data_IF_348053708539
#
_entry.id   IF_348053708539
#
_cell.length_a   1.000
_cell.length_b   1.000
_cell.length_c   1.000
_cell.angle_alpha   90.00
_cell.angle_beta   90.00
_cell.angle_gamma   90.00
#
_symmetry.space_group_name_H-M   'P 1'
#
loop_
_entity.id
_entity.type
_entity.pdbx_description
1 polymer ?
#
# COMPACT_ATOMS: atom_id res chain seq x y z
N UNK A 1 43.20 -35.05 -21.46
CA UNK A 1 42.97 -35.67 -20.32
C UNK A 1 41.23 -35.23 -20.54
N UNK A 2 40.54 -36.27 -20.75
CA UNK A 2 39.31 -36.33 -21.08
C UNK A 2 38.78 -37.06 -19.56
N UNK A 3 37.68 -36.38 -19.18
CA UNK A 3 36.94 -37.20 -18.05
C UNK A 3 35.27 -37.15 -18.13
N UNK A 4 34.47 -37.98 -18.91
CA UNK A 4 33.20 -38.06 -18.98
C UNK A 4 32.43 -38.08 -17.97
N UNK A 5 31.17 -37.99 -17.73
CA UNK A 5 30.12 -37.66 -17.01
C UNK A 5 29.41 -38.65 -16.95
N UNK A 6 28.84 -39.92 -16.08
CA UNK A 6 28.19 -40.79 -16.31
C UNK A 6 26.62 -40.03 -16.68
N UNK A 7 25.77 -41.21 -16.56
CA UNK A 7 24.69 -41.05 -17.40
C UNK A 7 23.20 -41.10 -16.38
N UNK A 8 22.45 -40.70 -16.91
CA UNK A 8 20.91 -40.15 -15.91
C UNK A 8 20.51 -41.21 -15.68
N UNK A 9 20.15 -41.56 -15.25
CA UNK A 9 18.89 -43.01 -14.91
C UNK A 9 17.64 -42.42 -14.91
N UNK A 10 16.59 -43.47 -15.35
CA UNK A 10 15.66 -43.12 -15.64
C UNK A 10 14.19 -43.29 -14.73
N UNK A 11 13.20 -42.81 -14.86
CA UNK A 11 12.11 -43.18 -13.49
C UNK A 11 11.96 -44.31 -13.66
N UNK A 12 11.28 -44.63 -12.00
CA UNK A 12 10.80 -45.57 -11.52
C UNK A 12 10.04 -45.52 -11.66
N UNK A 13 8.72 -46.36 -12.39
CA UNK A 13 7.22 -46.70 -11.90
C UNK A 13 6.43 -46.43 -10.90
N UNK A 14 5.34 -45.96 -10.61
CA UNK A 14 4.89 -45.91 -9.22
C UNK A 14 4.01 -47.26 -9.43
N UNK A 15 3.74 -47.96 -8.45
CA UNK A 15 2.34 -49.11 -8.22
C UNK A 15 0.90 -48.55 -8.00
N UNK A 16 0.35 -49.04 -8.69
CA UNK A 16 -1.46 -48.39 -8.90
C UNK A 16 -1.45 -50.04 -7.90
N UNK A 17 -2.21 -49.49 -6.78
CA UNK A 17 -3.03 -49.90 -6.12
C UNK A 17 -3.23 -49.62 -4.82
N UNK A 18 -4.05 -48.85 -4.34
CA UNK A 18 -4.34 -48.76 -2.60
C UNK A 18 -5.73 -48.43 -2.79
N UNK A 19 -6.41 -49.27 -1.98
CA UNK A 19 -7.79 -49.78 -2.16
C UNK A 19 -8.54 -48.56 -0.70
N UNK A 20 -8.03 -47.65 0.02
CA UNK A 20 -8.71 -47.27 0.81
C UNK A 20 -9.00 -45.76 0.07
N UNK A 21 -8.55 -45.43 -0.62
CA UNK A 21 -9.08 -43.91 -1.66
C UNK A 21 -10.67 -44.18 -2.17
N UNK A 22 -10.94 -45.47 -2.31
CA UNK A 22 -12.49 -45.46 -3.05
C UNK A 22 -13.73 -45.78 -2.24
N UNK A 23 -13.61 -45.80 -0.87
CA UNK A 23 -14.65 -45.87 0.03
C UNK A 23 -14.92 -44.63 0.41
N UNK A 24 -13.63 -43.37 0.42
CA UNK A 24 -14.44 -41.81 0.52
C UNK A 24 -15.14 -41.38 -0.26
N UNK A 25 -15.22 -41.34 -1.47
CA UNK A 25 -15.59 -40.55 -2.56
C UNK A 25 -17.41 -41.19 -2.70
N UNK A 26 -17.00 -42.49 -2.57
CA UNK A 26 -18.87 -43.15 -2.61
C UNK A 26 -19.76 -42.17 -1.18
N UNK A 27 -18.97 -42.12 -0.39
CA UNK A 27 -20.13 -41.88 0.90
C UNK A 27 -20.30 -39.97 0.42
N UNK A 28 -19.37 -39.57 0.04
CA UNK A 28 -19.72 -37.87 -0.53
C UNK A 28 -20.80 -37.61 -1.11
N UNK A 29 -20.49 -38.71 -2.15
CA UNK A 29 -22.21 -38.36 -3.55
C UNK A 29 -23.12 -38.87 -2.68
N UNK A 30 -23.33 -39.97 -1.56
CA UNK A 30 -24.66 -40.02 -0.89
C UNK A 30 -25.51 -38.97 -0.15
N UNK A 31 -24.58 -38.24 0.78
CA UNK A 31 -25.05 -37.34 1.55
C UNK A 31 -25.61 -36.28 0.65
N UNK A 32 -25.40 -36.00 -0.67
CA UNK A 32 -26.15 -35.07 -1.27
C UNK A 32 -27.50 -34.84 -2.23
N UNK A 33 -27.84 -35.84 -1.67
CA UNK A 33 -29.13 -36.61 -2.41
C UNK A 33 -30.72 -36.28 -0.65
N UNK A 34 -30.59 -35.77 0.03
CA UNK A 34 -31.47 -35.43 0.99
C UNK A 34 -31.67 -33.70 1.20
N UNK A 35 -31.24 -32.56 0.86
CA UNK A 35 -31.60 -31.16 1.17
C UNK A 35 -32.25 -30.76 -0.28
N UNK A 36 -33.52 -30.47 0.45
CA UNK A 36 -34.68 -29.96 -0.41
C UNK A 36 -34.15 -28.33 -0.44
N UNK A 37 -33.86 -27.99 -1.89
CA UNK A 37 -33.74 -26.95 -2.84
C UNK A 37 -34.74 -26.84 -3.00
N UNK A 38 -35.01 -25.49 -2.52
CA UNK A 38 -36.66 -24.12 -2.31
C UNK A 38 -36.37 -23.89 -3.53
N UNK A 39 -36.84 -24.16 -4.81
CA UNK A 39 -36.86 -23.94 -5.90
C UNK A 39 -37.70 -22.81 -6.06
N UNK A 40 -37.80 -21.33 -5.06
CA UNK A 40 -38.70 -20.22 -5.15
C UNK A 40 -37.83 -19.13 -5.59
N UNK A 41 -36.54 -18.85 -5.50
CA UNK A 41 -35.92 -17.78 -6.06
C UNK A 41 -34.88 -17.47 -7.30
N UNK A 42 -35.14 -18.30 -8.63
CA UNK A 42 -34.19 -17.87 -9.89
C UNK A 42 -35.58 -18.39 -10.87
N UNK A 43 -36.27 -16.99 -10.98
CA UNK A 43 -37.05 -17.24 -12.62
C UNK A 43 -37.85 -15.53 -12.14
N UNK A 44 -36.62 -14.93 -12.56
CA UNK A 44 -36.52 -13.66 -13.54
C UNK A 44 -36.95 -13.89 -15.20
N UNK A 45 -37.96 -13.67 -15.82
CA UNK A 45 -37.59 -14.27 -16.77
C UNK A 45 -36.60 -13.16 -17.69
N UNK A 46 -35.98 -13.77 -18.35
CA UNK A 46 -34.95 -13.25 -19.16
C UNK A 46 -35.32 -13.10 -20.40
N UNK A 47 -35.70 -11.58 -20.60
CA UNK A 47 -36.30 -11.29 -22.05
C UNK A 47 -35.62 -11.71 -23.31
N UNK A 48 -36.16 -13.03 -24.32
CA UNK A 48 -35.45 -13.19 -25.20
C UNK A 48 -35.26 -11.91 -26.18
N UNK A 49 -34.23 -11.38 -26.67
CA UNK A 49 -34.17 -10.67 -27.72
C UNK A 49 -33.19 -9.66 -27.88
N UNK A 50 -32.24 -9.57 -27.10
CA UNK A 50 -30.95 -8.63 -27.47
C UNK A 50 -29.85 -9.30 -27.46
N UNK A 51 -28.81 -9.16 -28.30
CA UNK A 51 -28.01 -9.50 -28.30
C UNK A 51 -27.07 -8.86 -27.09
N UNK A 52 -26.18 -9.47 -26.89
CA UNK A 52 -25.34 -9.31 -25.16
C UNK A 52 -24.50 -8.17 -25.75
N UNK A 53 -24.46 -7.47 -26.63
CA UNK A 53 -23.91 -6.07 -27.44
C UNK A 53 -24.21 -5.14 -27.05
N UNK A 54 -25.93 -5.38 -27.25
CA UNK A 54 -27.32 -4.08 -27.19
C UNK A 54 -27.34 -4.05 -25.78
N UNK A 55 -26.61 -4.89 -25.05
CA UNK A 55 -27.05 -4.15 -23.51
C UNK A 55 -25.81 -3.19 -23.11
N UNK A 56 -24.64 -2.64 -23.73
CA UNK A 56 -23.80 -1.87 -23.66
C UNK A 56 -23.63 -0.16 -23.71
N UNK A 57 -25.32 -0.17 -24.73
CA UNK A 57 -25.46 0.90 -25.18
C UNK A 57 -26.05 2.42 -24.30
N UNK A 58 -26.55 1.32 -22.92
CA UNK A 58 -27.55 2.74 -22.79
C UNK A 58 -26.49 3.26 -21.19
N UNK A 59 -25.06 2.86 -21.02
CA UNK A 59 -24.43 3.89 -19.29
C UNK A 59 -24.93 5.26 -20.34
N UNK A 60 -25.13 5.79 -18.85
CA UNK A 60 -25.28 7.12 -18.64
C UNK A 60 -23.80 7.48 -18.01
N UNK A 61 -23.29 8.26 -18.63
CA UNK A 61 -22.57 8.61 -17.63
C UNK A 61 -22.30 9.97 -17.02
N UNK A 62 -22.64 10.20 -15.95
CA UNK A 62 -23.04 10.81 -14.48
C UNK A 62 -21.69 11.86 -14.57
N UNK A 63 -20.94 10.95 -14.47
CA UNK A 63 -19.39 11.91 -13.83
C UNK A 63 -18.21 11.71 -14.84
N UNK A 64 -17.41 12.82 -14.94
CA UNK A 64 -16.02 13.07 -15.62
C UNK A 64 -15.11 13.38 -14.31
N UNK A 65 -13.73 12.92 -14.97
CA UNK A 65 -12.67 13.71 -14.97
C UNK A 65 -12.05 14.74 -15.45
N UNK A 66 -11.94 15.96 -15.50
CA UNK A 66 -10.99 16.91 -15.76
C UNK A 66 -9.43 17.05 -15.90
N UNK A 67 -8.58 16.49 -16.70
CA UNK A 67 -7.18 16.70 -16.15
C UNK A 67 -6.50 18.07 -16.04
N UNK A 68 -5.91 18.26 -15.74
CA UNK A 68 -5.03 19.84 -15.88
C UNK A 68 -4.93 20.23 -17.29
N UNK A 69 -4.65 19.62 -18.03
CA UNK A 69 -4.27 19.58 -19.24
C UNK A 69 -5.25 19.50 -20.53
N UNK A 70 -6.38 19.60 -19.27
CA UNK A 70 -8.19 19.39 -20.54
C UNK A 70 -8.56 18.52 -21.12
N UNK A 71 -7.79 17.24 -20.97
CA UNK A 71 -8.15 15.91 -21.23
C UNK A 71 -9.10 15.63 -20.39
N UNK A 72 -10.34 14.79 -20.93
CA UNK A 72 -11.49 14.17 -19.88
C UNK A 72 -11.76 13.13 -20.30
N UNK A 73 -12.19 12.26 -19.16
CA UNK A 73 -12.62 11.23 -18.86
C UNK A 73 -14.02 10.75 -18.56
N UNK A 74 -14.83 10.04 -18.99
CA UNK A 74 -16.60 9.99 -18.74
C UNK A 74 -16.59 8.58 -17.95
N UNK A 75 -17.64 8.83 -17.16
CA UNK A 75 -17.66 7.25 -16.15
C UNK A 75 -18.86 7.46 -15.95
N UNK A 76 -19.14 6.28 -14.34
CA UNK A 76 -20.32 6.27 -13.71
C UNK A 76 -19.84 6.68 -12.50
N UNK A 77 -20.65 7.13 -11.33
CA UNK A 77 -20.28 7.90 -9.79
C UNK A 77 -20.90 6.67 -9.11
N UNK A 78 -20.01 6.73 -8.15
CA UNK A 78 -19.99 5.94 -6.84
C UNK A 78 -19.46 6.36 -5.73
N UNK A 79 -19.39 5.55 -4.68
CA UNK A 79 -18.97 6.46 -3.24
C UNK A 79 -19.91 7.85 -3.15
N UNK A 80 -19.58 8.51 -2.84
CA UNK A 80 -20.13 9.99 -2.05
C UNK A 80 -19.75 11.07 -3.52
N UNK A 81 -21.47 11.92 -3.62
CA UNK A 81 -21.23 13.04 -4.97
C UNK A 81 -20.52 14.12 -4.35
N UNK A 82 -20.21 14.89 -5.46
CA UNK A 82 -19.31 16.14 -5.05
C UNK A 82 -18.31 16.17 -5.85
N UNK A 83 -17.62 17.45 -6.26
CA UNK A 83 -16.56 17.73 -6.64
C UNK A 83 -15.29 17.35 -5.85
N UNK A 84 -14.29 16.82 -6.22
CA UNK A 84 -13.10 16.68 -5.87
C UNK A 84 -11.75 17.03 -6.90
N UNK A 85 -10.79 18.02 -5.95
CA UNK A 85 -9.70 18.15 -6.95
C UNK A 85 -8.40 17.78 -6.04
N UNK A 86 -8.00 16.51 -6.98
CA UNK A 86 -6.73 16.09 -6.25
C UNK A 86 -5.15 15.44 -7.35
N UNK A 87 -4.46 15.14 -6.45
CA UNK A 87 -3.05 14.58 -7.41
C UNK A 87 -3.96 13.37 -8.13
N UNK A 88 -3.67 13.17 -9.10
CA UNK A 88 -3.72 11.98 -9.64
C UNK A 88 -2.69 10.81 -10.43
N UNK A 89 -2.75 9.99 -9.39
CA UNK A 89 -1.96 8.85 -9.80
C UNK A 89 -2.46 7.76 -10.14
N UNK A 90 -1.69 6.78 -10.14
CA UNK A 90 -2.22 5.08 -11.07
C UNK A 90 -1.28 4.18 -9.45
N UNK A 91 -2.23 2.79 -9.63
CA UNK A 91 -1.21 1.81 -8.70
C UNK A 91 -1.78 0.46 -9.74
N UNK A 92 -0.54 0.31 -9.79
CA UNK A 92 -0.69 -1.56 -10.40
C UNK A 92 -0.48 -2.98 -10.22
N UNK A 93 -1.07 -2.59 -8.62
CA UNK A 93 -1.43 -3.35 -7.90
C UNK A 93 -2.31 -4.55 -8.54
N UNK A 94 -2.59 -5.59 -8.38
CA UNK A 94 -3.77 -6.72 -8.61
C UNK A 94 -4.69 -7.28 -8.03
N UNK A 95 -4.78 -6.68 -6.51
CA UNK A 95 -5.11 -7.01 -5.29
C UNK A 95 -4.28 -6.26 -4.59
N UNK A 96 -5.72 -6.21 -3.35
CA UNK A 96 -5.46 -5.55 -1.94
C UNK A 96 -5.87 -3.86 -2.29
N UNK A 97 -7.33 -3.87 -3.05
CA UNK A 97 -8.01 -2.19 -3.11
C UNK A 97 -8.56 -1.60 -1.65
N UNK A 98 -8.49 -2.65 -1.14
CA UNK A 98 -8.90 -2.37 0.67
C UNK A 98 -7.63 -1.68 1.16
N UNK A 99 -6.44 -2.04 1.49
CA UNK A 99 -5.06 -1.64 1.90
C UNK A 99 -4.95 -0.43 1.10
N UNK A 100 -5.35 -0.07 -0.38
CA UNK A 100 -4.68 1.02 -0.89
C UNK A 100 -5.97 1.87 -0.45
N UNK A 101 -6.86 1.41 -0.52
CA UNK A 101 -8.13 2.69 0.12
C UNK A 101 -7.81 3.59 1.64
N UNK A 102 -7.42 2.42 2.07
CA UNK A 102 -6.45 2.91 3.98
C UNK A 102 -5.55 3.20 3.77
N UNK A 103 -4.57 2.91 2.83
CA UNK A 103 -3.23 3.53 3.06
C UNK A 103 -3.10 5.15 2.88
N UNK A 104 -3.05 5.90 4.38
CA UNK A 104 -2.63 7.21 4.74
C UNK A 104 -1.94 7.87 3.29
N UNK A 105 -0.75 6.99 3.15
CA UNK A 105 -0.05 7.61 1.94
C UNK A 105 -0.26 8.08 0.56
N UNK A 106 -1.85 8.04 0.40
CA UNK A 106 -2.24 7.85 -0.45
C UNK A 106 -3.38 9.22 -0.24
N UNK A 107 -3.29 9.78 0.74
CA UNK A 107 -4.00 11.35 0.72
C UNK A 107 -4.12 12.08 0.04
N UNK A 108 -5.34 13.16 -0.32
CA UNK A 108 -5.60 13.93 -1.28
C UNK A 108 -4.93 13.52 -2.56
N UNK A 109 -5.13 12.14 -2.47
CA UNK A 109 -4.36 11.33 -4.18
C UNK A 109 -6.06 11.00 -4.71
N UNK A 110 -6.09 10.84 -6.12
CA UNK A 110 -6.66 10.28 -6.80
C UNK A 110 -6.49 8.79 -7.79
N UNK A 111 -6.82 7.84 -6.78
CA UNK A 111 -6.17 6.46 -7.02
C UNK A 111 -6.45 6.15 -8.55
N UNK A 112 -6.10 5.83 -9.73
CA UNK A 112 -6.08 4.91 -10.44
C UNK A 112 -5.96 3.30 -10.87
N UNK A 113 -7.12 2.54 -10.48
CA UNK A 113 -6.59 0.93 -10.36
C UNK A 113 -6.19 0.61 -11.63
N UNK A 114 -5.68 -0.32 -12.25
CA UNK A 114 -5.05 -0.89 -13.23
C UNK A 114 -5.75 -1.99 -13.39
N UNK A 115 -5.44 -2.47 -12.14
CA UNK A 115 -6.89 -3.75 -12.28
C UNK A 115 -8.32 -3.54 -12.57
N UNK A 116 -8.93 -4.53 -13.61
CA UNK A 116 -9.71 -3.71 -13.72
C UNK A 116 -11.03 -3.82 -13.40
N UNK A 117 -11.22 -4.73 -12.42
CA UNK A 117 -12.38 -5.25 -11.48
C UNK A 117 -11.90 -4.83 -9.92
N UNK A 118 -12.94 -3.94 -9.55
CA UNK A 118 -12.57 -3.64 -8.34
C UNK A 118 -13.91 -3.88 -7.25
N UNK A 119 -14.09 -3.66 -5.89
CA UNK A 119 -14.98 -3.97 -5.25
C UNK A 119 -15.55 -5.63 -5.09
N UNK A 120 -15.46 -6.51 -6.17
CA UNK A 120 -15.51 -8.00 -5.73
C UNK A 120 -15.17 -8.52 -4.56
N UNK A 121 -14.53 -8.58 -3.89
CA UNK A 121 -14.37 -8.75 -2.35
C UNK A 121 -14.80 -8.67 -0.95
N UNK A 122 -15.33 -7.03 -1.57
CA UNK A 122 -16.04 -6.05 -0.35
C UNK A 122 -14.82 -5.84 0.58
N UNK A 123 -14.90 -4.95 1.89
CA UNK A 123 -14.44 -4.71 2.82
C UNK A 123 -14.53 -5.71 3.67
N UNK A 124 -13.16 -6.44 4.22
CA UNK A 124 -13.08 -6.84 5.62
C UNK A 124 -12.53 -6.60 6.77
N UNK A 125 -12.81 -6.85 8.11
CA UNK A 125 -12.90 -5.93 8.85
C UNK A 125 -11.27 -5.68 9.38
N UNK A 126 -10.41 -6.81 9.04
CA UNK A 126 -8.72 -6.85 9.39
C UNK A 126 -8.01 -6.33 8.23
N UNK A 127 -8.36 -6.33 6.92
CA UNK A 127 -7.79 -5.82 6.05
C UNK A 127 -7.52 -4.31 5.84
N UNK A 128 -8.07 -3.17 6.87
CA UNK A 128 -7.79 -1.91 7.10
C UNK A 128 -5.99 -1.32 7.60
N UNK A 129 -5.60 -0.62 6.53
CA UNK A 129 -4.27 -0.09 7.07
C UNK A 129 -4.68 1.42 8.07
N UNK A 130 -5.84 1.94 7.93
CA UNK A 130 -6.08 2.71 8.48
C UNK A 130 -7.41 3.01 9.28
N UNK A 131 -7.45 3.58 10.14
CA UNK A 131 -9.03 3.47 10.53
C UNK A 131 -10.02 4.08 9.96
N UNK A 132 -9.40 5.29 9.26
CA UNK A 132 -10.61 6.23 8.36
C UNK A 132 -9.88 6.20 6.90
N UNK A 133 -10.42 5.80 5.57
CA UNK A 133 -9.60 6.02 4.52
C UNK A 133 -9.86 7.00 4.21
N UNK A 134 -8.35 7.77 3.56
CA UNK A 134 -8.28 9.37 3.29
C UNK A 134 -8.04 9.20 1.89
N UNK A 135 -7.72 8.42 1.25
CA UNK A 135 -7.69 8.82 -0.39
C UNK A 135 -8.82 10.09 -0.99
N UNK A 136 -8.27 10.84 -2.04
CA UNK A 136 -8.76 11.80 -2.38
C UNK A 136 -10.28 11.61 -3.59
N UNK A 137 -10.03 9.96 -4.07
CA UNK A 137 -10.84 9.94 -5.16
C UNK A 137 -10.40 8.44 -5.51
N UNK A 138 -11.55 7.64 -5.93
CA UNK A 138 -11.13 6.29 -6.82
C UNK A 138 -11.41 5.88 -7.86
N UNK A 139 -10.74 5.41 -8.89
CA UNK A 139 -10.59 5.38 -10.23
C UNK A 139 -11.04 4.19 -10.77
N UNK A 140 -11.61 3.52 -11.43
CA UNK A 140 -11.43 2.15 -12.01
C UNK A 140 -12.51 1.83 -13.59
N UNK A 141 -11.79 0.92 -13.73
CA UNK A 141 -12.45 0.14 -15.22
C UNK A 141 -13.52 -0.63 -14.91
N UNK A 142 -13.99 -1.32 -13.94
CA UNK A 142 -15.28 -1.67 -13.42
C UNK A 142 -15.66 -1.74 -12.16
N UNK A 143 -16.56 -1.50 -11.70
CA UNK A 143 -16.97 -1.39 -9.86
C UNK A 143 -18.05 -2.32 -10.14
N UNK A 144 -17.59 -3.38 -8.68
CA UNK A 144 -18.73 -4.26 -8.32
C UNK A 144 -18.97 -3.97 -7.00
N UNK A 145 -20.54 -3.64 -6.68
CA UNK A 145 -21.02 -3.43 -5.45
C UNK A 145 -21.41 -4.63 -5.03
N UNK A 146 -21.74 -5.94 -5.41
CA UNK A 146 -22.13 -7.33 -5.33
C UNK A 146 -20.84 -8.37 -4.47
N UNK A 147 -19.78 -8.27 -3.47
CA UNK A 147 -18.92 -8.40 -3.27
C UNK A 147 -18.85 -9.82 -2.63
N UNK A 148 -18.17 -11.29 -3.60
CA UNK A 148 -18.27 -12.55 -3.07
C UNK A 148 -16.98 -13.23 -2.54
N UNK A 149 -17.38 -12.85 -0.96
CA UNK A 149 -15.95 -12.91 -0.35
C UNK A 149 -16.88 -13.12 1.00
N UNK A 150 -16.47 -14.56 1.69
CA UNK A 150 -17.18 -14.87 3.22
C UNK A 150 -16.64 -13.73 4.07
N UNK A 151 -15.35 -13.01 4.35
CA UNK A 151 -15.50 -11.89 5.45
C UNK A 151 -15.36 -10.83 5.20
N UNK A 152 -16.46 -10.66 3.90
CA UNK A 152 -17.05 -9.17 3.43
C UNK A 152 -17.81 -8.50 4.42
N UNK A 153 -17.94 -7.96 5.02
CA UNK A 153 -19.01 -6.85 6.20
C UNK A 153 -19.53 -5.61 5.90
N UNK A 154 -18.58 -4.83 4.54
CA UNK A 154 -19.75 -4.07 4.27
C UNK A 154 -18.64 -3.68 2.62
N UNK A 155 -19.67 -3.03 1.57
CA UNK A 155 -19.63 -3.03 0.27
C UNK A 155 -18.16 -2.25 0.44
N UNK A 156 -17.95 -1.77 -1.11
CA UNK A 156 -16.57 -0.26 -1.06
C UNK A 156 -17.36 0.19 -1.25
N UNK A 157 -18.45 0.76 -1.90
CA UNK A 157 -19.37 1.72 -2.20
C UNK A 157 -19.70 2.39 -0.36
N UNK A 158 -19.86 1.83 0.32
CA UNK A 158 -21.10 2.02 1.43
C UNK A 158 -19.57 2.37 2.53
N UNK A 159 -18.50 2.10 2.20
CA UNK A 159 -17.33 2.29 3.23
C UNK A 159 -17.03 3.97 2.32
N UNK A 160 -16.83 4.11 1.28
CA UNK A 160 -16.54 5.32 0.30
C UNK A 160 -17.30 6.47 0.71
N UNK A 161 -18.62 6.25 0.74
CA UNK A 161 -19.49 6.75 1.74
C UNK A 161 -19.90 7.62 3.04
N UNK A 162 -19.41 6.41 3.74
CA UNK A 162 -19.19 7.07 5.20
C UNK A 162 -17.80 7.73 5.60
N UNK A 163 -17.02 7.73 4.78
CA UNK A 163 -15.91 8.34 4.59
C UNK A 163 -15.61 9.71 2.94
N UNK A 164 -16.25 10.04 2.74
CA UNK A 164 -16.70 11.41 2.12
C UNK A 164 -15.72 11.25 0.61
N UNK A 165 -15.65 9.54 0.43
CA UNK A 165 -14.76 9.48 -1.08
C UNK A 165 -15.25 9.21 -2.27
N UNK A 166 -15.47 10.13 -2.78
CA UNK A 166 -15.83 9.81 -4.53
C UNK A 166 -15.23 8.87 -5.41
N UNK A 167 -15.96 7.88 -6.06
CA UNK A 167 -15.56 7.29 -6.83
C UNK A 167 -16.09 7.41 -8.72
N UNK A 168 -15.19 6.92 -9.68
CA UNK A 168 -15.46 7.04 -10.92
C UNK A 168 -15.55 5.50 -11.58
N UNK A 169 -16.41 4.61 -12.26
CA UNK A 169 -16.12 3.64 -12.19
C UNK A 169 -16.52 3.49 -14.22
N UNK A 170 -16.22 2.38 -14.99
CA UNK A 170 -16.68 2.89 -16.77
C UNK A 170 -15.27 3.48 -17.56
N UNK A 171 -14.23 4.03 -16.43
CA UNK A 171 -13.15 4.75 -17.16
C UNK A 171 -12.17 3.74 -18.11
N UNK A 172 -12.02 4.27 -18.96
CA UNK A 172 -10.73 3.62 -19.61
C UNK A 172 -9.32 4.27 -18.70
N UNK A 173 -9.15 3.16 -17.74
CA UNK A 173 -7.86 3.54 -16.91
C UNK A 173 -6.76 3.09 -17.49
N UNK A 174 -6.51 2.29 -18.32
CA UNK A 174 -5.32 1.98 -19.64
C UNK A 174 -5.15 3.53 -20.29
N UNK A 175 -5.90 4.17 -21.35
CA UNK A 175 -5.63 5.24 -21.89
C UNK A 175 -5.30 6.73 -20.25
N UNK A 176 -6.17 6.27 -19.04
CA UNK A 176 -5.38 7.87 -18.15
C UNK A 176 -4.44 7.11 -17.67
N UNK A 177 -3.65 5.78 -17.18
CA UNK A 177 -2.47 5.49 -16.81
C UNK A 177 -1.21 5.89 -17.65
N UNK A 178 -1.42 5.30 -19.26
CA UNK A 178 -0.61 6.18 -20.06
C UNK A 178 -0.32 7.31 -20.06
N UNK A 179 -1.21 8.08 -19.82
CA UNK A 179 -1.55 9.74 -19.82
C UNK A 179 -0.49 10.36 -18.88
N UNK A 180 -0.88 9.79 -17.41
CA UNK A 180 0.05 9.52 -16.59
C UNK A 180 1.66 9.82 -16.21
N UNK A 181 1.51 8.74 -16.82
CA UNK A 181 3.05 7.94 -17.02
C UNK A 181 3.35 8.76 -18.56
N UNK A 182 3.19 9.40 -19.27
CA UNK A 182 3.56 10.06 -20.10
C UNK A 182 4.28 11.49 -20.41
N UNK A 183 2.71 12.15 -19.13
CA UNK A 183 3.06 13.41 -18.68
C UNK A 183 3.38 13.54 -17.51
N UNK A 184 3.44 12.99 -16.40
CA UNK A 184 3.44 13.35 -15.29
C UNK A 184 1.84 12.90 -14.26
N UNK A 185 2.20 13.06 -12.94
CA UNK A 185 0.84 13.57 -12.02
C UNK A 185 0.97 15.08 -11.93
N UNK A 186 -0.26 14.89 -11.70
CA UNK A 186 -0.62 16.38 -11.98
C UNK A 186 -2.41 16.58 -11.52
N UNK A 187 -2.84 17.96 -10.98
CA UNK A 187 -4.25 17.92 -10.86
C UNK A 187 -5.33 17.64 -11.64
N UNK A 188 -5.94 16.45 -11.03
CA UNK A 188 -7.51 16.27 -11.79
C UNK A 188 -8.21 17.05 -10.62
N UNK A 189 -9.97 17.55 -11.58
CA UNK A 189 -10.53 17.18 -11.04
C UNK A 189 -12.02 16.41 -11.16
N UNK A 190 -12.25 15.53 -10.06
CA UNK A 190 -13.58 14.76 -10.46
C UNK A 190 -15.22 15.31 -9.96
N UNK A 191 -15.76 15.46 -11.20
CA UNK A 191 -16.76 16.19 -11.04
C UNK A 191 -18.08 15.62 -11.84
N UNK A 192 -19.42 16.23 -12.12
CA UNK A 192 -20.56 15.59 -12.98
C UNK A 192 -20.27 15.59 -14.42
N UNK A 193 -20.42 15.18 -15.25
CA UNK A 193 -20.31 15.08 -16.62
C UNK A 193 -20.97 16.27 -17.33
N UNK A 194 -22.16 17.33 -16.85
CA UNK A 194 -22.18 17.90 -17.05
C UNK A 194 -21.64 19.48 -16.98
N UNK A 195 -20.29 19.67 -16.20
CA UNK A 195 -19.86 20.37 -15.67
C UNK A 195 -19.23 21.58 -16.90
N UNK A 196 -19.09 22.66 -17.12
CA UNK A 196 -18.17 22.82 -18.53
C UNK A 196 -16.80 22.51 -18.34
N UNK A 197 -16.29 22.52 -19.69
CA UNK A 197 -14.63 22.11 -19.37
C UNK A 197 -14.10 23.11 -19.06
N UNK A 198 -14.30 24.31 -19.43
CA UNK A 198 -13.45 25.63 -19.26
C UNK A 198 -13.88 25.83 -17.73
N UNK A 199 -14.89 25.84 -17.09
CA UNK A 199 -14.68 25.90 -15.70
C UNK A 199 -14.57 25.16 -14.40
N UNK A 200 -13.99 24.37 -15.35
CA UNK A 200 -13.52 23.08 -14.50
C UNK A 200 -11.75 22.95 -14.43
N UNK A 201 -11.79 23.79 -15.91
CA UNK A 201 -10.08 24.30 -15.58
C UNK A 201 -9.32 25.05 -14.75
N UNK A 202 -10.73 26.20 -14.44
CA UNK A 202 -10.72 27.45 -14.10
C UNK A 202 -10.84 27.05 -11.96
N UNK A 203 -11.35 25.86 -11.86
CA UNK A 203 -11.22 25.40 -10.57
C UNK A 203 -9.87 24.62 -10.19
N UNK A 204 -9.04 24.16 -11.29
CA UNK A 204 -8.09 23.23 -11.41
C UNK A 204 -6.98 24.42 -10.76
N UNK A 205 -6.94 25.88 -11.75
CA UNK A 205 -6.25 26.45 -11.99
C UNK A 205 -6.11 26.93 -10.51
N UNK A 206 -7.40 27.77 -9.99
CA UNK A 206 -7.26 27.74 -8.68
C UNK A 206 -7.14 27.35 -7.26
N UNK A 207 -7.38 26.42 -7.60
CA UNK A 207 -7.04 25.01 -6.37
C UNK A 207 -5.60 25.31 -5.67
N UNK A 208 -5.25 25.35 -5.04
CA UNK A 208 -3.50 24.89 -4.45
C UNK A 208 -4.35 23.68 -3.34
N UNK A 209 -3.12 22.04 -3.61
CA UNK A 209 -3.42 21.25 -3.84
C UNK A 209 -2.78 21.93 -1.90
N UNK A 210 -3.12 21.14 -0.68
CA UNK A 210 -2.58 21.07 0.66
C UNK A 210 -1.18 20.42 0.85
N UNK A 211 -0.49 21.21 1.69
CA UNK A 211 0.69 20.09 2.22
C UNK A 211 0.84 20.21 3.11
N UNK A 212 -0.42 19.99 4.32
CA UNK A 212 -0.09 19.17 5.42
C UNK A 212 -0.56 17.99 5.79
N UNK A 213 -0.45 17.23 4.33
CA UNK A 213 -1.36 16.10 4.96
C UNK A 213 -0.85 15.06 6.01
N UNK A 214 0.44 14.95 6.11
CA UNK A 214 1.14 14.59 7.43
C UNK A 214 0.56 14.78 8.77
N UNK A 215 -0.02 15.87 8.99
CA UNK A 215 -0.97 16.63 10.16
C UNK A 215 -2.03 16.35 10.16
N UNK A 216 -2.56 16.28 9.12
CA UNK A 216 -4.18 15.53 8.96
C UNK A 216 -4.49 14.13 9.58
N UNK A 217 -2.74 12.93 8.98
CA UNK A 217 -3.40 11.71 9.04
C UNK A 217 -2.66 11.32 10.53
N UNK A 218 -1.96 11.87 10.89
CA UNK A 218 -0.78 11.54 12.35
C UNK A 218 -1.68 11.19 13.18
N UNK A 219 -1.84 10.20 14.52
CA UNK A 219 -2.48 10.36 15.89
C UNK A 219 -2.32 11.76 16.48
N UNK A 220 -3.27 12.35 16.94
CA UNK A 220 -3.20 13.76 18.14
C UNK A 220 -2.88 13.19 19.05
N UNK A 221 -2.85 12.07 19.84
CA UNK A 221 -2.28 11.59 21.35
C UNK A 221 -1.24 10.22 21.17
N UNK A 222 -0.57 9.96 21.83
CA UNK A 222 0.39 8.60 21.83
C UNK A 222 -0.48 7.68 22.39
N UNK A 223 0.22 6.63 21.85
CA UNK A 223 -1.04 5.00 21.96
C UNK A 223 0.26 3.87 22.09
N UNK A 224 -0.15 3.09 23.02
CA UNK A 224 0.88 1.81 22.80
C UNK A 224 0.17 0.81 22.69
N UNK A 225 0.96 -0.15 21.73
CA UNK A 225 0.32 -1.52 21.33
C UNK A 225 0.88 -2.26 21.77
N UNK A 226 0.73 -3.37 22.22
CA UNK A 226 1.20 -4.36 23.00
C UNK A 226 1.31 -5.66 21.94
N UNK A 227 2.40 -7.03 22.39
CA UNK A 227 2.45 -7.60 21.36
C UNK A 227 0.75 -8.60 21.37
N UNK A 228 0.20 -8.66 20.42
CA UNK A 228 -1.53 -9.27 20.11
C UNK A 228 -1.00 -10.61 20.92
N UNK A 229 -1.68 -11.34 21.32
CA UNK A 229 -1.64 -12.79 21.62
C UNK A 229 -2.06 -13.48 20.45
N UNK A 230 -1.33 -14.26 19.74
CA UNK A 230 -1.04 -15.01 18.62
C UNK A 230 -2.49 -15.06 18.01
N UNK A 231 -2.56 -14.02 16.54
CA UNK A 231 -3.85 -14.89 16.13
C UNK A 231 -3.70 -15.93 15.20
N UNK A 232 -2.55 -16.59 15.21
CA UNK A 232 -2.42 -17.57 14.67
C UNK A 232 -1.71 -18.85 15.46
N UNK A 233 -1.93 -19.58 16.08
CA UNK A 233 -0.95 -20.92 16.88
C UNK A 233 0.00 -21.20 15.63
N UNK A 234 -0.16 -21.08 14.78
CA UNK A 234 1.53 -20.92 13.29
C UNK A 234 2.52 -20.27 13.64
N UNK A 235 1.96 -18.70 14.07
CA UNK A 235 2.86 -17.65 14.25
C UNK A 235 3.78 -18.41 15.64
N UNK A 236 4.77 -18.83 15.01
CA UNK A 236 5.73 -19.42 16.44
C UNK A 236 6.36 -17.40 16.78
N UNK A 237 5.90 -17.35 18.00
CA UNK A 237 6.28 -16.10 18.34
C UNK A 237 7.88 -16.46 18.78
N UNK A 238 8.84 -16.22 17.95
CA UNK A 238 10.19 -16.36 18.69
C UNK A 238 9.79 -15.43 20.40
N UNK A 239 9.86 -15.85 20.85
CA UNK A 239 10.11 -15.75 22.50
C UNK A 239 11.86 -15.62 22.77
N UNK A 240 11.98 -14.58 22.01
CA UNK A 240 14.08 -14.66 22.56
C UNK A 240 13.67 -14.32 24.00
N UNK A 241 14.48 -15.23 24.72
CA UNK A 241 14.06 -14.90 25.93
C UNK A 241 15.40 -13.85 26.72
N UNK A 242 13.88 -12.66 26.54
CA UNK A 242 14.16 -11.21 27.38
C UNK A 242 13.05 -10.49 27.32
N UNK A 243 13.42 -9.17 27.65
CA UNK A 243 11.71 -8.41 27.91
C UNK A 243 11.58 -7.86 27.16
N UNK A 244 10.03 -7.93 26.44
CA UNK A 244 9.80 -7.01 24.86
C UNK A 244 10.52 -5.91 24.66
N UNK A 245 10.91 -5.71 23.28
CA UNK A 245 12.15 -4.41 22.66
C UNK A 245 10.57 -3.31 23.04
N UNK A 246 10.96 -2.01 23.25
CA UNK A 246 10.35 -1.07 23.71
C UNK A 246 10.74 0.43 22.29
N UNK A 247 9.77 -0.56 21.19
CA UNK A 247 9.80 1.04 20.35
C UNK A 247 8.87 2.29 20.27
N UNK A 248 9.64 3.50 19.78
CA UNK A 248 8.81 4.34 19.63
C UNK A 248 8.82 4.48 17.84
N UNK A 249 7.07 4.71 17.67
CA UNK A 249 6.97 4.91 16.31
C UNK A 249 6.68 6.32 16.34
N UNK A 250 7.03 7.13 15.17
CA UNK A 250 6.66 8.30 14.89
C UNK A 250 5.73 8.07 13.67
N UNK A 251 4.81 8.85 14.23
CA UNK A 251 3.49 8.37 13.25
C UNK A 251 3.53 9.73 11.91
N UNK A 252 3.56 9.50 10.73
CA UNK A 252 3.48 10.61 9.83
C UNK A 252 2.44 9.52 8.82
N UNK A 253 1.63 8.96 8.94
CA UNK A 253 0.62 7.96 8.65
C UNK A 253 0.30 6.70 8.90
N UNK A 254 0.81 6.25 9.54
CA UNK A 254 1.35 5.21 9.79
C UNK A 254 0.22 3.71 9.17
N UNK A 255 0.82 2.58 8.32
CA UNK A 255 0.18 1.39 8.24
C UNK A 255 -0.31 0.95 9.18
N UNK A 256 -0.87 -0.02 9.74
CA UNK A 256 -0.99 -0.67 11.05
C UNK A 256 -0.64 -2.10 10.94
N UNK A 257 0.06 -2.72 9.72
CA UNK A 257 1.18 -3.65 8.98
C UNK A 257 2.17 -2.98 9.85
N UNK A 258 2.94 -1.84 10.29
CA UNK A 258 3.92 -1.52 10.15
C UNK A 258 4.15 -2.03 11.69
N UNK A 259 3.07 -1.67 12.61
CA UNK A 259 2.68 -2.01 13.54
C UNK A 259 2.56 -3.64 14.27
N UNK A 260 1.63 -3.91 13.50
CA UNK A 260 1.69 -5.54 13.54
C UNK A 260 2.73 -6.39 12.92
N UNK A 261 3.72 -6.05 12.17
CA UNK A 261 4.97 -6.48 12.08
C UNK A 261 6.14 -6.53 13.20
N UNK A 262 6.09 -4.86 14.38
CA UNK A 262 6.60 -5.41 15.27
C UNK A 262 6.18 -5.95 16.52
N UNK A 263 4.91 -5.69 16.51
CA UNK A 263 4.10 -7.08 17.38
C UNK A 263 4.48 -8.19 17.40
N UNK A 264 4.03 -8.87 16.19
CA UNK A 264 4.27 -10.58 15.65
C UNK A 264 5.98 -10.88 16.14
N UNK A 265 6.70 -10.05 16.52
CA UNK A 265 7.93 -9.80 16.95
C UNK A 265 8.67 -9.73 18.23
N UNK A 266 7.58 -9.36 18.91
CA UNK A 266 7.50 -9.66 20.32
C UNK A 266 7.95 -8.10 20.75
N UNK A 267 7.25 -6.88 20.27
CA UNK A 267 8.15 -5.41 20.60
C UNK A 267 6.93 -5.14 21.26
N UNK A 268 6.86 -4.29 22.12
CA UNK A 268 6.14 -3.26 22.58
C UNK A 268 5.94 -1.47 21.66
N UNK A 269 5.27 -1.51 21.13
CA UNK A 269 5.31 -0.52 20.55
C UNK A 269 4.30 1.04 20.97
N UNK A 270 4.89 2.11 21.11
CA UNK A 270 4.37 3.16 21.45
C UNK A 270 4.82 4.30 20.00
N UNK A 271 3.06 4.94 19.86
CA UNK A 271 2.92 5.67 18.38
C UNK A 271 3.04 6.86 19.02
N UNK A 272 3.89 7.75 18.64
CA UNK A 272 3.88 9.21 18.32
C UNK A 272 2.84 9.63 17.67
N UNK A 273 2.97 11.10 17.78
CA UNK A 273 2.69 12.59 16.65
C UNK A 273 3.58 12.75 16.13
N UNK A 274 3.80 12.73 14.55
CA UNK A 274 4.66 13.29 13.42
C UNK A 274 5.20 14.27 14.31
N UNK A 275 5.20 15.31 15.05
CA UNK A 275 5.87 16.42 15.07
C UNK A 275 6.46 16.06 17.11
N UNK A 276 6.21 14.99 17.57
CA UNK A 276 6.75 14.83 18.85
C UNK A 276 7.85 15.14 19.12
N UNK A 277 8.40 16.31 19.86
CA UNK A 277 9.78 16.71 20.51
C UNK A 277 10.92 15.28 21.16
N UNK A 278 12.15 15.29 20.34
CA UNK A 278 12.94 14.71 20.57
C UNK A 278 13.35 14.46 22.17
N UNK A 279 13.26 15.54 23.42
CA UNK A 279 13.21 15.20 24.47
C UNK A 279 12.12 14.19 25.12
N UNK A 280 10.78 14.51 24.71
CA UNK A 280 10.04 13.12 24.98
C UNK A 280 9.94 12.11 24.18
N UNK A 281 10.59 11.71 23.35
CA UNK A 281 11.05 10.45 22.45
C UNK A 281 11.99 9.86 23.40
N UNK A 282 13.30 10.52 24.27
CA UNK A 282 13.92 10.27 24.95
C UNK A 282 13.69 9.90 26.27
N UNK A 283 12.72 10.78 26.91
CA UNK A 283 11.93 10.53 28.06
C UNK A 283 11.18 9.03 28.06
N UNK A 284 10.72 8.51 26.97
CA UNK A 284 10.37 7.36 27.05
C UNK A 284 11.35 6.11 27.15
N UNK A 285 12.81 6.44 26.95
CA UNK A 285 13.96 5.35 27.47
C UNK A 285 13.00 4.23 25.94
N UNK A 286 13.10 4.61 24.55
CA UNK A 286 12.72 3.37 23.73
C UNK A 286 14.05 2.44 23.34
N UNK A 287 14.43 1.44 23.15
CA UNK A 287 15.41 0.69 22.47
C UNK A 287 15.66 0.81 20.98
N UNK A 288 14.57 1.22 20.45
CA UNK A 288 14.86 1.68 19.21
C UNK A 288 13.39 2.78 18.78
N UNK A 289 13.94 3.47 17.51
CA UNK A 289 12.90 4.20 16.85
C UNK A 289 12.72 3.96 15.29
N UNK A 290 10.99 4.13 15.07
CA UNK A 290 10.75 3.55 13.81
C UNK A 290 10.02 4.99 13.30
N UNK A 291 10.62 5.53 12.24
CA UNK A 291 10.07 6.37 11.31
C UNK A 291 8.91 5.89 10.37
N UNK A 292 7.62 6.08 10.48
CA UNK A 292 6.62 5.43 9.31
C UNK A 292 6.53 5.98 8.22
N UNK A 293 6.08 5.16 7.47
CA UNK A 293 5.47 6.03 6.12
C UNK A 293 4.27 6.70 6.18
N UNK A 294 4.38 7.78 4.87
CA UNK A 294 2.75 8.35 5.02
C UNK A 294 3.07 9.70 3.71
N UNK A 295 2.08 10.11 3.88
CA UNK A 295 1.81 11.11 2.39
C UNK A 295 2.33 12.49 2.16
N UNK A 296 2.37 13.39 0.84
CA UNK A 296 3.14 14.26 0.40
C UNK A 296 4.58 14.26 0.34
N UNK A 297 5.35 15.75 0.41
CA UNK A 297 6.60 15.90 0.23
C UNK A 297 7.43 15.85 1.69
N UNK A 298 8.15 15.17 1.61
CA UNK A 298 9.22 15.04 2.83
C UNK A 298 9.30 16.41 3.50
N UNK A 299 9.44 17.24 2.85
CA UNK A 299 10.44 18.97 3.05
C UNK A 299 8.80 19.49 4.06
N UNK A 300 7.43 18.80 3.48
CA UNK A 300 7.00 19.68 4.56
C UNK A 300 6.59 19.41 5.87
N UNK A 301 7.71 18.10 6.66
CA UNK A 301 7.46 18.38 7.81
C UNK A 301 9.18 18.52 8.94
N UNK A 302 8.79 20.00 8.71
CA UNK A 302 10.63 19.96 8.93
C UNK A 302 10.56 19.75 10.68
N UNK A 303 9.71 20.37 11.57
CA UNK A 303 9.54 19.42 12.67
C UNK A 303 10.55 18.15 13.52
N UNK A 304 10.03 17.30 12.56
CA UNK A 304 10.31 15.90 12.52
C UNK A 304 11.64 15.88 12.07
N UNK A 305 12.01 16.36 10.46
CA UNK A 305 13.41 15.86 10.54
C UNK A 305 14.55 16.83 11.28
N UNK A 306 14.25 17.96 12.24
CA UNK A 306 15.20 18.55 13.06
C UNK A 306 15.09 17.86 14.37
N UNK A 307 13.77 16.68 14.87
CA UNK A 307 13.77 15.79 15.82
C UNK A 307 14.72 14.61 15.15
N UNK A 308 14.68 14.06 14.25
CA UNK A 308 15.16 12.55 13.87
C UNK A 308 16.49 12.93 14.11
N UNK A 309 17.06 14.62 13.46
CA UNK A 309 18.60 14.73 13.35
C UNK A 309 18.98 14.99 14.58
N UNK A 310 18.29 15.58 15.65
CA UNK A 310 18.78 15.68 17.17
C UNK A 310 18.59 14.10 17.75
N UNK A 311 18.40 12.99 17.38
CA UNK A 311 18.74 11.34 17.95
C UNK A 311 19.11 10.66 16.99
N UNK A 312 19.56 10.90 15.82
CA UNK A 312 20.90 10.49 15.03
C UNK A 312 21.79 9.79 16.17
N UNK A 313 22.39 9.15 15.90
CA UNK A 313 23.45 8.17 16.99
C UNK A 313 23.36 7.97 18.50
N UNK A 314 21.84 8.43 19.40
CA UNK A 314 21.14 8.43 20.41
C UNK A 314 20.68 6.80 20.55
N UNK A 315 19.85 6.53 19.34
CA UNK A 315 19.23 5.62 19.25
C UNK A 315 19.34 4.40 18.08
N UNK A 316 19.01 3.83 17.80
CA UNK A 316 18.55 3.01 16.76
C UNK A 316 17.73 3.32 15.78
N UNK A 317 17.55 3.63 14.46
CA UNK A 317 16.47 4.39 13.83
C UNK A 317 16.45 3.17 12.54
N UNK A 318 15.33 3.19 12.11
CA UNK A 318 14.59 2.46 11.11
C UNK A 318 13.63 3.35 10.30
N UNK A 319 13.45 3.92 9.46
CA UNK A 319 13.00 4.58 8.32
C UNK A 319 12.25 3.96 7.23
N UNK A 320 10.95 3.53 7.17
CA UNK A 320 9.87 3.22 5.77
C UNK A 320 9.25 4.49 5.28
N UNK A 321 9.85 4.44 4.00
CA UNK A 321 8.83 5.32 2.70
C UNK A 321 9.01 6.94 3.23
N UNK A 322 7.98 7.77 3.54
CA UNK A 322 8.54 8.71 3.96
C UNK A 322 9.67 9.13 5.10
N UNK A 323 9.27 8.21 6.64
CA UNK A 323 10.73 8.30 7.27
C UNK A 323 11.68 8.17 6.65
N UNK A 324 12.18 6.69 5.62
CA UNK A 324 13.42 6.67 4.76
C UNK A 324 13.64 8.43 4.35
N UNK A 325 13.22 8.60 3.80
CA UNK A 325 13.41 9.95 3.08
C UNK A 325 13.61 11.66 4.42
N UNK A 326 12.63 11.26 5.13
CA UNK A 326 13.12 12.06 6.72
C UNK A 326 14.39 11.66 7.48
N UNK A 327 14.70 10.31 7.56
CA UNK A 327 16.43 10.31 7.98
C UNK A 327 17.04 10.91 6.62
N UNK A 328 17.27 10.76 5.84
CA UNK A 328 17.89 10.92 4.58
C UNK A 328 18.41 12.66 4.50
N UNK A 329 17.01 13.56 5.05
CA UNK A 329 16.72 14.62 5.12
C UNK A 329 17.77 15.31 6.66
N UNK A 330 17.54 14.46 7.42
CA UNK A 330 18.31 14.70 8.49
C UNK A 330 19.72 14.83 8.54
N UNK A 331 20.47 13.74 7.80
CA UNK A 331 21.91 13.84 7.54
C UNK A 331 21.90 14.55 6.53
N UNK A 332 21.06 15.63 5.79
CA UNK A 332 21.22 16.35 5.14
C UNK A 332 21.58 15.51 3.15
N UNK A 333 21.04 14.86 3.18
CA UNK A 333 20.70 14.78 1.80
C UNK A 333 19.43 15.44 1.66
N UNK A 334 19.36 15.35 -0.09
CA UNK A 334 17.85 16.20 -0.74
C UNK A 334 17.37 14.93 -1.31
N UNK A 335 15.76 15.68 -1.89
CA UNK A 335 14.77 14.77 -2.30
C UNK A 335 14.34 15.42 -3.63
N UNK A 336 14.06 14.71 -4.37
CA UNK A 336 13.04 15.12 -5.48
C UNK A 336 11.95 14.25 -6.46
N UNK A 337 11.16 15.44 -6.24
CA UNK A 337 9.62 14.78 -7.13
C UNK A 337 9.91 13.66 -8.43
N UNK A 338 9.37 12.70 -8.64
CA UNK A 338 9.47 11.77 -9.57
C UNK A 338 8.62 12.23 -10.42
N UNK A 339 8.63 11.95 -11.98
CA UNK A 339 7.55 12.15 -13.26
C UNK A 339 6.14 11.70 -12.56
N UNK A 340 6.13 10.29 -12.28
CA UNK A 340 4.72 9.68 -11.65
C UNK A 340 4.72 8.70 -10.69
N UNK A 341 6.27 8.87 -9.92
CA UNK A 341 6.27 8.00 -8.83
C UNK A 341 6.44 6.57 -8.76
N UNK A 342 6.46 5.64 -7.82
CA UNK A 342 6.26 4.05 -7.83
C UNK A 342 5.32 3.77 -6.67
N UNK A 343 4.21 3.06 -7.67
CA UNK A 343 2.87 2.26 -7.19
C UNK A 343 2.59 1.19 -7.25
N UNK A 344 2.58 0.36 -6.82
CA UNK A 344 2.65 -1.06 -7.30
C UNK A 344 2.97 -2.17 -6.16
N UNK A 345 3.02 -3.62 -6.22
CA UNK A 345 3.44 -4.38 -5.67
C UNK A 345 4.42 -5.12 -6.54
N UNK A 346 4.94 -5.15 -7.76
CA UNK A 346 5.78 -5.72 -8.79
C UNK A 346 7.27 -5.46 -8.69
N UNK A 347 7.46 -3.72 -8.05
CA UNK A 347 9.03 -3.16 -8.46
C UNK A 347 9.91 -4.17 -7.75
N UNK A 348 10.83 -4.38 -8.65
CA UNK A 348 12.29 -4.98 -8.84
C UNK A 348 13.27 -4.08 -8.02
N UNK A 349 13.76 -4.27 -6.67
CA UNK A 349 14.75 -3.91 -5.91
C UNK A 349 16.05 -4.93 -5.74
N UNK A 350 16.98 -4.10 -6.47
CA UNK A 350 18.50 -4.81 -5.81
C UNK A 350 18.68 -4.17 -4.26
N UNK A 351 18.97 -5.69 -3.62
CA UNK A 351 20.08 -5.25 -2.18
C UNK A 351 21.07 -5.48 -2.29
N UNK A 352 21.93 -4.30 -2.80
CA UNK A 352 23.49 -3.99 -2.92
C UNK A 352 24.35 -5.27 -1.96
N UNK A 353 24.09 -4.99 -0.45
CA UNK A 353 25.11 -5.67 0.15
C UNK A 353 24.60 -7.27 -0.09
N UNK A 354 23.75 -7.84 -0.61
CA UNK A 354 23.83 -9.33 -0.64
C UNK A 354 23.84 -9.47 -2.17
N UNK A 355 22.90 -8.96 -3.22
CA UNK A 355 23.57 -9.10 -4.79
C UNK A 355 21.71 -9.71 -4.97
N UNK A 356 20.81 -9.88 -4.34
CA UNK A 356 19.18 -10.25 -3.97
C UNK A 356 18.75 -9.29 -4.75
N UNK A 357 17.63 -10.20 -5.33
CA UNK A 357 16.52 -9.31 -5.63
C UNK A 357 15.26 -9.69 -5.02
N UNK A 358 14.66 -8.61 -4.79
CA UNK A 358 13.24 -8.24 -4.02
C UNK A 358 12.19 -7.95 -4.36
N UNK A 359 10.96 -8.17 -4.66
CA UNK A 359 9.72 -8.10 -4.96
C UNK A 359 9.42 -6.77 -4.13
N UNK A 360 8.86 -5.63 -4.60
CA UNK A 360 8.51 -4.84 -3.57
C UNK A 360 7.60 -4.17 -3.47
N UNK A 361 6.81 -3.63 -2.31
CA UNK A 361 5.66 -2.71 -2.61
C UNK A 361 6.12 -1.65 -2.47
N UNK A 362 5.42 -0.52 -3.26
CA UNK A 362 6.29 0.78 -3.53
C UNK A 362 4.90 2.15 -3.36
N UNK A 363 4.53 3.09 -3.09
CA UNK A 363 3.27 3.81 -2.81
C UNK A 363 4.55 5.40 -2.49
N UNK A 364 5.36 5.90 -3.48
CA UNK A 364 5.74 7.19 -3.18
C UNK A 364 5.69 8.22 -4.63
N UNK A 365 5.81 9.42 -4.22
CA UNK A 365 6.26 10.39 -5.51
C UNK A 365 7.22 10.85 -5.13
N UNK A 366 8.35 10.84 -4.16
CA UNK A 366 9.77 11.37 -4.07
C UNK A 366 10.91 10.11 -3.98
N UNK A 367 11.94 10.47 -4.54
CA UNK A 367 13.42 10.10 -4.18
C UNK A 367 14.29 10.77 -3.65
N UNK A 368 15.70 10.04 -3.26
CA UNK A 368 16.68 10.31 -3.11
C UNK A 368 17.50 10.63 -4.07
N UNK A 369 18.05 12.45 -4.10
CA UNK A 369 18.76 12.58 -4.91
C UNK A 369 20.38 12.28 -4.83
N UNK A 370 20.93 11.34 -5.68
CA UNK A 370 22.01 10.63 -5.50
C UNK A 370 23.55 11.43 -5.29
N UNK A 371 23.01 12.26 -5.52
CA UNK A 371 25.00 13.39 -5.62
C UNK A 371 24.64 14.00 -4.37
N UNK A 372 23.29 14.26 -3.68
CA UNK A 372 23.42 14.96 -2.46
C UNK A 372 23.41 13.40 -1.23
N UNK A 373 23.85 12.66 -1.35
CA UNK A 373 24.59 11.88 -0.56
C UNK A 373 25.75 12.11 -0.40
N UNK A 374 26.76 12.15 -1.40
CA UNK A 374 28.51 12.62 -1.26
C UNK A 374 28.88 13.13 -0.34
N UNK A 375 27.70 14.12 0.68
CA UNK A 375 28.24 14.92 1.96
C UNK A 375 27.02 14.74 3.30
N UNK A 376 27.39 13.33 2.88
CA UNK A 376 26.35 12.50 4.62
C UNK A 376 26.98 11.04 4.78
N UNK A 377 27.40 10.77 5.40
CA UNK A 377 27.21 9.69 5.92
C UNK A 377 26.78 8.12 5.28
N UNK A 378 25.67 8.29 4.47
CA UNK A 378 24.83 7.19 4.33
C UNK A 378 25.20 6.46 2.87
N UNK A 379 25.57 5.46 3.24
CA UNK A 379 25.91 4.36 2.31
C UNK A 379 24.46 4.17 1.01
N UNK A 380 24.71 3.38 -0.07
CA UNK A 380 23.36 3.00 -0.93
C UNK A 380 23.77 1.70 -0.54
N UNK A 381 22.33 1.10 -0.25
CA UNK A 381 21.89 -0.03 0.12
C UNK A 381 21.05 -0.90 -0.86
N UNK A 382 20.19 -0.15 -1.64
CA UNK A 382 19.18 -1.04 -2.31
C UNK A 382 18.85 -0.25 -3.34
N UNK A 383 18.22 -0.37 -4.69
CA UNK A 383 18.01 0.47 -5.72
C UNK A 383 17.50 0.03 -6.65
N UNK A 384 16.29 0.72 -7.33
CA UNK A 384 15.53 0.12 -8.12
C UNK A 384 15.90 -0.20 -9.78
N UNK A 385 15.72 -1.54 -9.84
CA UNK A 385 16.22 -2.17 -11.17
C UNK A 385 15.35 -1.40 -12.62
N UNK A 386 14.41 -0.93 -12.27
CA UNK A 386 13.67 0.09 -13.25
C UNK A 386 14.03 1.04 -13.89
N UNK A 387 14.32 1.79 -12.68
CA UNK A 387 14.91 3.66 -13.52
C UNK A 387 16.34 3.95 -12.47
N UNK A 388 16.64 3.11 -11.56
CA UNK A 388 18.34 2.83 -10.87
C UNK A 388 17.93 4.08 -9.77
N UNK A 389 16.56 4.62 -9.05
CA UNK A 389 16.16 5.13 -8.17
C UNK A 389 16.85 4.77 -6.71
N UNK A 390 17.12 5.11 -6.13
CA UNK A 390 17.51 4.97 -4.39
C UNK A 390 16.63 4.48 -3.53
N UNK A 391 16.82 2.88 -3.33
CA UNK A 391 15.70 2.46 -2.67
C UNK A 391 16.05 2.08 -1.04
N UNK A 392 17.20 2.00 -0.53
CA UNK A 392 17.28 2.22 0.75
C UNK A 392 19.16 2.77 1.10
N UNK A 393 18.93 3.36 2.40
CA UNK A 393 20.55 3.72 2.95
C UNK A 393 20.82 3.33 4.22
N UNK A 394 21.69 3.41 4.74
CA UNK A 394 22.50 3.09 5.76
C UNK A 394 23.94 3.74 6.12
N UNK A 395 23.72 4.20 7.66
CA UNK A 395 24.47 4.81 8.25
C UNK A 395 24.88 3.78 9.33
N UNK A 396 26.25 2.70 9.24
CA UNK A 396 26.18 2.00 10.35
C UNK A 396 26.34 2.32 11.55
N UNK A 397 27.66 3.50 11.74
CA UNK A 397 28.11 3.97 12.77
C UNK A 397 27.03 4.90 13.87
N UNK A 398 25.49 5.30 12.93
CA UNK A 398 24.69 5.81 14.17
C UNK A 398 23.84 4.86 13.83
N UNK A 399 23.80 3.44 13.65
CA UNK A 399 22.99 2.55 13.82
C UNK A 399 21.69 2.53 13.19
N UNK A 400 21.64 3.67 11.55
CA UNK A 400 20.24 4.11 11.22
C UNK A 400 19.77 3.71 9.92
N UNK A 401 19.21 2.99 9.49
CA UNK A 401 18.71 2.80 7.71
C UNK A 401 17.35 2.76 7.88
N UNK A 402 17.31 2.85 6.47
CA UNK A 402 15.55 3.35 5.81
C UNK A 402 15.69 2.72 4.48
N UNK A 403 14.67 2.19 4.16
CA UNK A 403 13.76 1.66 2.78
C UNK A 403 12.55 2.84 2.15
N UNK A 404 12.73 2.89 0.93
CA UNK A 404 11.81 3.79 0.39
C UNK A 404 10.48 2.92 -0.13
N UNK A 405 11.00 1.70 -0.16
CA UNK A 405 9.38 0.74 -0.18
C UNK A 405 9.16 0.15 1.15
N UNK A 406 7.71 -0.64 1.48
CA UNK A 406 7.07 -1.07 2.01
C UNK A 406 7.43 -3.05 2.68
N UNK A 407 7.97 -2.88 3.33
CA UNK A 407 8.77 -3.75 4.02
C UNK A 407 7.56 -4.82 4.70
N UNK A 408 6.70 -3.88 5.50
CA UNK A 408 5.24 -4.60 5.86
C UNK A 408 4.36 -5.46 4.90
N UNK A 409 4.00 -4.80 3.57
CA UNK A 409 3.30 -4.89 2.42
C UNK A 409 2.35 -4.29 2.79
N UNK A 410 0.79 -4.94 2.61
CA UNK A 410 -0.38 -4.77 2.95
C UNK A 410 -0.83 -3.50 1.87
N UNK A 411 -1.01 -3.95 0.55
CA UNK A 411 -1.16 -5.48 -0.14
C UNK A 411 0.50 -5.51 -0.57
N UNK A 412 1.09 -6.52 -1.19
CA UNK A 412 2.24 -7.01 -1.91
C UNK A 412 3.13 -7.85 -1.19
N UNK A 413 4.00 -8.17 -1.99
CA UNK A 413 4.70 -9.26 -1.73
C UNK A 413 5.55 -9.15 -0.27
N UNK A 414 6.28 -10.34 0.55
CA UNK A 414 6.91 -9.92 1.74
C UNK A 414 8.15 -10.63 1.58
N UNK A 415 8.90 -10.30 0.51
CA UNK A 415 10.29 -10.77 0.61
C UNK A 415 11.22 -10.12 1.57
N UNK A 416 10.74 -8.97 1.70
CA UNK A 416 11.66 -7.68 2.44
C UNK A 416 11.27 -7.56 4.00
N UNK A 417 10.55 -8.47 4.37
CA UNK A 417 10.11 -8.59 5.64
C UNK A 417 11.07 -8.79 7.05
N UNK A 418 12.11 -9.53 6.00
CA UNK A 418 13.45 -9.79 7.27
C UNK A 418 13.72 -8.39 7.28
N UNK A 419 13.58 -6.80 7.29
CA UNK A 419 13.96 -5.77 7.19
C UNK A 419 13.89 -5.54 8.89
N UNK A 420 12.88 -5.72 9.49
CA UNK A 420 11.79 -5.57 10.84
C UNK A 420 13.26 -6.80 11.76
N UNK A 421 13.40 -7.52 11.31
CA UNK A 421 14.48 -8.45 11.86
C UNK A 421 15.44 -7.97 11.75
N UNK A 422 15.98 -7.61 10.92
CA UNK A 422 17.34 -6.50 10.93
C UNK A 422 17.50 -5.40 11.82
N UNK A 423 16.19 -4.65 11.86
CA UNK A 423 15.99 -3.46 13.04
C UNK A 423 16.19 -4.15 14.43
N UNK A 424 15.55 -4.97 14.90
CA UNK A 424 15.60 -5.50 16.02
C UNK A 424 17.47 -6.55 16.54
N UNK A 425 17.87 -6.94 15.32
CA UNK A 425 18.80 -7.19 15.46
C UNK A 425 20.65 -6.04 15.74
N UNK A 426 20.27 -4.85 14.78
CA UNK A 426 20.77 -3.58 15.43
C UNK A 426 20.68 -3.55 17.14
N UNK A 427 19.38 -3.58 17.05
CA UNK A 427 19.06 -2.56 18.60
C UNK A 427 19.78 -3.61 19.97
N UNK A 428 19.57 -4.99 19.37
CA UNK A 428 20.57 -6.49 20.52
C UNK A 428 21.80 -5.95 20.44
N UNK A 429 22.41 -5.32 19.46
CA UNK A 429 24.02 -4.96 19.44
C UNK A 429 24.50 -3.88 20.58
#
# INVERSE_FOLDING_TARGET
>A
MSTTLPPVSSPTTVPADCDECSGMVLHLLTLAKHVPLSRKHFRKPLRRGAPAWEVSMNRTFNRKIILEGGREFYGEAFGTPGDRVCEIVFNTSMAGYQEILSDLSYTDQAVVMTYPLIGNYGMAAEDYESITPSIGALIVREYNDEPSNFRSVKTLGEVMKACGIPGIGGVDTRALTRSIRDYGTRKALITDADMPQAEGLDILRSTILPTNAVSRVSCRDPWTSESPLALNPLDSISSAAGRPLRIAAVDCGMKRNIVRSLNRRGCTVTVLPWNTPADKIRALQPDGILLSNGPGDPTDVPETIATVRSLIGSFPIFGICLGHQILSLAYGARTYKLKFGHRGGNHPVKNLLTGKIEITSQNHSYAIEEESLANTPLSITHVNLLDGTIEGVECVRDRAFGVQYHPESAPGPQDSAYLFDKFLQIIRQ
#
